data_IF_504398772403
#
_entry.id   IF_504398772403
#
_cell.length_a   1.000
_cell.length_b   1.000
_cell.length_c   1.000
_cell.angle_alpha   90.00
_cell.angle_beta   90.00
_cell.angle_gamma   90.00
#
_symmetry.space_group_name_H-M   'P 1'
#
loop_
_entity.id
_entity.type
_entity.pdbx_description
1 polymer ?
#
# COMPACT_ATOMS: atom_id res chain seq x y z
N UNK A 1 5.99 -11.39 -13.98
CA UNK A 1 4.61 -10.28 -15.10
C UNK A 1 3.98 -9.81 -13.76
N UNK A 2 4.63 -9.45 -12.56
CA UNK A 2 4.28 -8.51 -11.40
C UNK A 2 5.04 -7.12 -11.64
N UNK A 3 6.34 -7.35 -12.12
CA UNK A 3 6.82 -5.86 -12.79
C UNK A 3 6.58 -4.88 -13.67
N UNK A 4 4.70 -5.10 -14.49
CA UNK A 4 3.99 -4.26 -14.76
C UNK A 4 3.34 -3.36 -14.28
N UNK A 5 2.75 -4.04 -13.08
CA UNK A 5 1.06 -2.72 -12.26
C UNK A 5 2.65 -2.20 -11.53
N UNK A 6 3.62 -2.70 -10.53
CA UNK A 6 4.65 -1.68 -10.07
C UNK A 6 4.91 -0.60 -10.72
N UNK A 7 5.45 -0.52 -11.69
CA UNK A 7 5.79 0.47 -12.79
C UNK A 7 4.94 1.58 -12.93
N UNK A 8 3.89 1.10 -13.23
CA UNK A 8 2.40 2.01 -13.75
C UNK A 8 2.56 3.31 -12.41
N UNK A 9 2.28 2.36 -11.20
CA UNK A 9 1.95 3.58 -9.86
C UNK A 9 3.18 4.56 -9.42
N UNK A 10 4.25 3.65 -9.83
CA UNK A 10 5.55 4.63 -10.01
C UNK A 10 6.06 5.84 -10.59
N UNK A 11 5.20 5.54 -11.98
CA UNK A 11 5.55 6.24 -13.15
C UNK A 11 4.45 7.65 -12.62
N UNK A 12 3.37 7.38 -11.93
CA UNK A 12 2.44 8.59 -12.16
C UNK A 12 2.52 9.35 -11.06
N UNK A 13 3.02 8.94 -9.98
CA UNK A 13 3.66 9.71 -9.08
C UNK A 13 4.84 10.26 -9.12
N UNK A 14 5.59 10.09 -9.84
CA UNK A 14 6.84 10.92 -10.66
C UNK A 14 6.50 12.25 -11.67
N UNK A 15 4.97 11.52 -12.20
CA UNK A 15 4.16 12.59 -12.72
C UNK A 15 3.84 14.33 -11.82
N UNK A 16 3.58 13.87 -10.62
CA UNK A 16 3.03 14.89 -9.76
C UNK A 16 3.95 15.40 -8.95
N UNK A 17 4.25 16.51 -9.59
CA UNK A 17 4.66 17.64 -8.93
C UNK A 17 4.80 18.30 -7.70
N UNK A 18 3.92 18.16 -7.05
CA UNK A 18 3.59 18.73 -5.74
C UNK A 18 3.15 17.84 -4.22
N UNK A 19 3.60 18.25 -3.31
CA UNK A 19 3.38 17.28 -2.19
C UNK A 19 2.40 17.13 -1.86
N UNK A 20 1.28 18.18 -1.92
CA UNK A 20 -0.33 18.20 -1.40
C UNK A 20 -0.74 17.29 -2.78
N UNK A 21 -0.53 16.92 -3.58
CA UNK A 21 -1.24 15.77 -4.85
C UNK A 21 -0.70 14.57 -4.43
N UNK A 22 0.44 14.18 -3.88
CA UNK A 22 0.92 12.91 -3.53
C UNK A 22 0.31 12.53 -2.32
N UNK A 23 0.43 14.13 -1.12
CA UNK A 23 -0.31 13.67 0.07
C UNK A 23 -1.89 13.04 0.04
N UNK A 24 -2.65 13.63 -0.93
CA UNK A 24 -3.89 13.22 -1.90
C UNK A 24 -4.31 11.78 -2.43
N UNK A 25 -3.17 11.34 -2.91
CA UNK A 25 -2.64 10.08 -3.10
C UNK A 25 -2.83 9.05 -2.32
N UNK A 26 -1.86 9.83 -1.63
CA UNK A 26 -1.00 8.76 -0.23
C UNK A 26 -2.57 8.25 0.92
N UNK A 27 -3.22 9.38 1.03
CA UNK A 27 -4.74 9.11 1.88
C UNK A 27 -5.82 8.29 1.26
N UNK A 28 -5.66 8.54 -0.39
CA UNK A 28 -6.73 7.62 -0.89
C UNK A 28 -6.41 6.25 -0.86
N UNK A 29 -5.17 5.72 -1.13
CA UNK A 29 -4.41 4.42 -1.08
C UNK A 29 -4.60 3.88 0.57
N UNK A 30 -4.05 4.85 1.34
CA UNK A 30 -4.67 4.47 2.82
C UNK A 30 -5.75 3.77 3.25
N UNK A 31 -7.16 4.81 2.52
CA UNK A 31 -8.24 5.25 2.99
C UNK A 31 -8.68 3.13 2.03
N UNK A 32 -8.35 3.18 1.21
CA UNK A 32 -8.62 1.82 -0.31
C UNK A 32 -7.85 0.43 1.01
N UNK A 33 -7.01 0.58 1.92
CA UNK A 33 -6.54 -0.52 2.38
C UNK A 33 -7.22 -0.66 3.70
N UNK A 34 -7.53 0.55 4.01
CA UNK A 34 -8.01 0.39 5.48
C UNK A 34 -10.14 0.28 5.23
N UNK A 35 -10.76 0.57 4.06
CA UNK A 35 -12.18 0.05 3.81
C UNK A 35 -11.96 -0.89 2.74
N UNK A 36 -11.61 -0.95 1.87
CA UNK A 36 -12.08 -2.10 0.66
C UNK A 36 -11.12 -3.78 1.14
N UNK A 37 -9.75 -3.40 0.86
CA UNK A 37 -9.45 -4.62 1.68
C UNK A 37 -10.06 -5.53 2.76
N UNK A 38 -10.58 -4.99 3.71
CA UNK A 38 -10.98 -5.97 4.89
C UNK A 38 -11.90 -6.28 4.36
N UNK A 39 -12.90 -5.53 3.37
CA UNK A 39 -14.31 -6.33 3.10
C UNK A 39 -13.97 -7.21 1.62
N UNK A 40 -12.83 -7.48 0.86
CA UNK A 40 -12.21 -8.52 0.35
C UNK A 40 -11.86 -9.77 1.16
N UNK A 41 -11.18 -9.36 2.29
CA UNK A 41 -10.64 -10.42 3.08
C UNK A 41 -12.10 -11.20 3.95
N UNK A 42 -12.97 -10.12 4.41
CA UNK A 42 -14.21 -10.78 4.94
C UNK A 42 -15.19 -11.54 3.99
N UNK A 43 -14.95 -11.29 2.56
CA UNK A 43 -15.42 -12.36 1.67
C UNK A 43 -14.65 -13.40 1.72
N UNK A 44 -13.28 -13.40 1.23
CA UNK A 44 -12.41 -14.35 1.83
C UNK A 44 -12.58 -15.09 2.49
N UNK A 45 -13.42 -15.10 3.42
CA UNK A 45 -13.81 -15.96 5.06
C UNK A 45 -14.96 -16.50 4.22
N UNK A 46 -15.78 -15.33 4.06
CA UNK A 46 -17.20 -16.26 4.15
C UNK A 46 -16.84 -17.56 3.01
N UNK A 47 -16.32 -17.53 2.19
CA UNK A 47 -16.02 -18.22 0.99
C UNK A 47 -15.31 -19.74 0.90
N UNK A 48 -14.10 -19.11 2.03
CA UNK A 48 -12.69 -20.25 2.00
C UNK A 48 -12.67 -20.31 3.57
N UNK A 49 -12.82 -21.26 4.19
CA UNK A 49 -12.99 -21.96 5.36
C UNK A 49 -11.83 -22.25 5.95
N UNK A 50 -10.92 -22.74 5.14
CA UNK A 50 -9.85 -23.13 5.39
C UNK A 50 -8.50 -22.02 5.99
N UNK A 51 -8.37 -21.88 7.06
CA UNK A 51 -7.54 -21.18 7.19
C UNK A 51 -6.16 -20.26 6.58
N UNK A 52 -5.58 -21.86 6.82
CA UNK A 52 -4.33 -22.11 6.09
C UNK A 52 -4.17 -21.62 4.44
N UNK A 53 -5.43 -22.02 3.89
CA UNK A 53 -5.52 -21.89 2.80
C UNK A 53 -5.59 -20.05 2.20
N UNK A 54 -6.50 -19.30 3.20
CA UNK A 54 -6.48 -18.41 3.26
C UNK A 54 -5.23 -17.35 3.32
N UNK A 55 -4.58 -18.05 4.67
CA UNK A 55 -3.05 -17.53 4.69
C UNK A 55 -2.26 -17.34 3.69
N UNK A 56 -1.91 -18.59 2.81
CA UNK A 56 -1.36 -18.73 1.05
C UNK A 56 -1.98 -17.98 0.48
N UNK A 57 -3.07 -17.68 0.06
CA UNK A 57 -3.66 -16.50 -0.81
C UNK A 57 -3.33 -14.84 -0.21
N UNK A 58 -3.23 -14.89 1.13
CA UNK A 58 -3.38 -13.30 1.83
C UNK A 58 -1.68 -13.01 1.65
N UNK A 59 -0.81 -13.98 1.68
CA UNK A 59 0.84 -13.85 1.86
C UNK A 59 1.16 -13.02 0.47
N UNK A 60 0.59 -13.28 -0.75
CA UNK A 60 1.36 -12.56 -1.96
C UNK A 60 0.57 -11.14 -1.82
N UNK A 61 -0.78 -10.87 -1.45
CA UNK A 61 -1.60 -9.84 -1.14
C UNK A 61 -0.34 -9.03 -0.56
N UNK A 62 -0.35 -9.29 0.46
CA UNK A 62 0.73 -8.45 2.02
C UNK A 62 1.80 -8.13 1.39
N UNK A 63 2.67 -9.12 0.69
CA UNK A 63 4.17 -8.83 0.24
C UNK A 63 4.15 -7.43 -1.16
N UNK A 64 2.62 -7.69 -2.09
CA UNK A 64 3.14 -6.64 -2.75
C UNK A 64 2.46 -5.31 -2.83
N UNK A 65 1.87 -5.48 -1.46
CA UNK A 65 1.24 -3.96 -0.70
C UNK A 65 2.44 -3.45 -0.16
N UNK A 66 3.06 -4.36 0.56
CA UNK A 66 4.23 -3.71 1.20
C UNK A 66 6.01 -3.27 0.66
N UNK A 67 5.76 -3.44 -0.75
CA UNK A 67 6.97 -3.97 -1.59
C UNK A 67 6.52 -2.56 -2.47
N UNK A 68 5.12 -2.54 -2.76
CA UNK A 68 4.62 -1.01 -3.75
C UNK A 68 4.93 0.23 -3.00
N UNK A 69 4.76 0.09 -1.25
CA UNK A 69 4.72 0.87 -0.30
C UNK A 69 6.17 1.46 -0.08
N UNK A 70 7.00 0.62 -0.19
CA UNK A 70 8.68 0.19 0.15
C UNK A 70 9.04 1.34 -1.15
N UNK A 71 8.95 0.83 -2.49
CA UNK A 71 9.36 1.71 -3.47
C UNK A 71 8.13 3.07 -3.64
N UNK A 72 7.80 3.49 -3.57
CA UNK A 72 6.91 5.03 -3.40
C UNK A 72 7.75 5.80 -2.41
N UNK A 73 7.88 4.98 -1.02
CA UNK A 73 8.77 5.68 -0.49
C UNK A 73 10.48 5.94 -0.37
N UNK A 74 10.70 5.10 -1.04
CA UNK A 74 11.99 5.47 -1.97
C UNK A 74 11.80 6.33 -2.78
N UNK A 75 10.92 6.62 -3.46
CA UNK A 75 10.80 7.93 -4.37
C UNK A 75 10.52 9.07 -3.81
N UNK A 76 10.01 9.23 -2.97
CA UNK A 76 9.75 10.51 -1.97
C UNK A 76 10.74 10.60 -1.69
N UNK A 77 11.67 10.13 -1.21
CA UNK A 77 12.71 10.20 -0.64
C UNK A 77 13.62 10.66 -1.20
N UNK A 78 13.68 10.46 -2.59
CA UNK A 78 14.44 10.88 -3.48
C UNK A 78 14.34 12.22 -4.64
N UNK A 79 13.02 12.77 -4.49
CA UNK A 79 12.55 13.71 -4.85
C UNK A 79 11.60 15.05 -4.18
N UNK A 80 11.85 14.50 -2.52
CA UNK A 80 11.48 15.63 -1.44
C UNK A 80 12.36 15.89 -0.65
N UNK A 81 12.50 16.97 -0.36
CA UNK A 81 12.97 17.58 1.07
C UNK A 81 12.10 16.84 2.43
N UNK A 82 12.90 16.42 3.72
CA UNK A 82 12.15 15.90 4.69
C UNK A 82 11.48 17.01 5.41
N UNK A 83 11.33 18.11 5.11
CA UNK A 83 10.05 19.45 5.32
C UNK A 83 8.70 18.89 4.81
N UNK A 84 9.35 18.63 2.95
CA UNK A 84 8.16 18.78 2.44
C UNK A 84 7.26 17.19 2.76
N UNK A 85 8.07 16.14 3.13
CA UNK A 85 7.79 14.82 3.14
C UNK A 85 6.96 14.75 4.35
N UNK A 86 6.90 15.84 5.39
CA UNK A 86 6.25 15.75 6.60
C UNK A 86 4.76 16.01 6.19
N UNK A 87 4.55 16.84 4.89
CA UNK A 87 2.88 17.34 4.72
C UNK A 87 2.68 15.88 3.60
N UNK A 88 3.50 14.87 3.38
CA UNK A 88 2.74 14.16 2.37
C UNK A 88 1.86 12.86 4.06
N UNK A 89 2.90 13.11 4.87
CA UNK A 89 2.07 12.20 5.89
C UNK A 89 1.67 10.56 5.43
N UNK A 90 2.82 10.35 4.96
CA UNK A 90 2.89 8.54 4.68
C UNK A 90 3.04 7.44 5.55
N UNK A 91 2.74 6.54 6.29
CA UNK A 91 2.62 5.62 6.97
C UNK A 91 3.91 4.80 7.12
N UNK A 92 4.46 4.36 8.28
CA UNK A 92 5.63 3.91 8.16
C UNK A 92 5.50 2.52 7.58
N UNK A 93 6.63 1.75 6.75
CA UNK A 93 6.54 0.60 6.64
C UNK A 93 5.90 -0.51 7.67
N UNK A 94 6.57 -0.21 8.93
CA UNK A 94 5.90 -1.62 10.41
C UNK A 94 4.45 -0.98 10.81
N UNK A 95 4.20 0.35 10.58
CA UNK A 95 2.84 0.24 10.68
C UNK A 95 1.84 -0.20 9.96
N UNK A 96 2.17 0.26 8.97
CA UNK A 96 1.47 -1.13 7.38
C UNK A 96 1.58 -2.49 7.49
N UNK A 97 2.93 -2.68 7.95
CA UNK A 97 2.37 -4.55 8.01
C UNK A 97 1.98 -5.05 9.70
N UNK A 98 1.72 -3.99 10.50
CA UNK A 98 1.15 -4.42 11.52
C UNK A 98 -0.40 -3.81 10.83
N UNK A 99 -0.31 -3.39 10.29
CA UNK A 99 -2.22 -2.95 9.88
C UNK A 99 -2.42 -4.13 9.33
N UNK A 100 -1.78 -4.65 8.14
CA UNK A 100 -2.11 -5.73 7.39
C UNK A 100 -2.62 -6.99 7.65
N UNK A 101 -1.13 -7.38 9.22
CA UNK A 101 -1.23 -8.21 9.87
C UNK A 101 -2.96 -8.92 10.60
N UNK A 102 -3.23 -7.74 10.95
CA UNK A 102 -4.62 -7.70 11.77
C UNK A 102 -5.80 -8.43 10.68
N UNK A 103 -5.40 -8.60 9.66
CA UNK A 103 -7.03 -9.20 8.38
C UNK A 103 -6.66 -10.23 8.27
N UNK A 104 -5.57 -11.54 9.13
CA UNK A 104 -5.55 -12.85 8.91
C UNK A 104 -6.79 -13.13 9.91
#
# INVERSE_FOLDING_TARGET
MLSFVTKVTAVKIKLLRTPDKVAELVQKVTTAIHQELPMVMAKMKLYLHNSSTRTILFKPIKTNIVEAHVQVQSLLKAEYSPEEMQGINMPSIQDLQAQLDTLL
#
